data_IF_152382120818
#
_entry.id   IF_152382120818
#
_cell.length_a   1.000
_cell.length_b   1.000
_cell.length_c   1.000
_cell.angle_alpha   90.00
_cell.angle_beta   90.00
_cell.angle_gamma   90.00
#
_symmetry.space_group_name_H-M   'P 1'
#
loop_
_entity.id
_entity.type
_entity.pdbx_description
1 polymer ?
#
# COMPACT_ATOMS: atom_id res chain seq x y z
N UNK A 1 16.16 -11.71 0.60
CA UNK A 1 14.92 -11.07 1.12
C UNK A 1 14.83 -10.25 2.20
N UNK A 2 14.90 -8.92 2.12
CA UNK A 2 14.59 -7.84 3.18
C UNK A 2 13.31 -7.15 3.42
N UNK A 3 12.84 -8.29 4.44
CA UNK A 3 11.67 -7.98 4.92
C UNK A 3 11.83 -6.58 6.14
N UNK A 4 11.59 -5.14 5.71
CA UNK A 4 11.82 -4.33 7.26
C UNK A 4 11.05 -3.58 7.73
N UNK A 5 10.84 -3.62 8.46
CA UNK A 5 10.03 -2.68 9.29
C UNK A 5 10.50 -1.57 10.16
N UNK A 6 9.78 -0.56 9.90
CA UNK A 6 10.69 0.84 9.89
C UNK A 6 9.34 1.76 10.74
N UNK A 7 9.73 2.83 11.54
CA UNK A 7 8.96 3.96 11.99
C UNK A 7 8.63 4.75 10.76
N UNK A 8 7.44 5.06 10.88
CA UNK A 8 7.09 5.93 9.56
C UNK A 8 6.34 6.97 10.32
N UNK A 9 6.59 8.39 9.39
CA UNK A 9 5.60 9.75 9.75
C UNK A 9 4.72 9.98 9.59
N UNK A 10 4.14 9.16 8.28
CA UNK A 10 2.75 9.47 7.59
C UNK A 10 1.70 8.72 8.37
N UNK A 11 1.14 10.01 8.69
CA UNK A 11 -0.42 10.03 9.61
C UNK A 11 -1.32 10.36 8.66
N UNK A 12 -2.30 9.38 8.81
CA UNK A 12 -3.64 9.63 8.11
C UNK A 12 -4.54 10.69 8.27
N UNK A 13 -4.35 11.67 9.17
CA UNK A 13 -4.49 12.76 9.65
C UNK A 13 -4.02 13.72 8.70
N UNK A 14 -2.47 14.06 8.52
CA UNK A 14 -1.79 14.31 7.50
C UNK A 14 -2.12 14.62 5.90
N UNK A 15 -2.57 13.40 5.61
CA UNK A 15 -3.54 13.24 4.61
C UNK A 15 -4.73 13.95 4.27
N UNK A 16 -5.35 14.21 5.21
CA UNK A 16 -6.81 15.08 5.45
C UNK A 16 -6.48 16.56 5.56
N UNK A 17 -5.16 16.44 5.93
CA UNK A 17 -4.60 18.44 5.42
C UNK A 17 -4.38 18.71 4.39
N UNK A 18 -4.40 18.06 3.12
CA UNK A 18 -3.69 18.25 2.11
C UNK A 18 -4.98 19.24 1.27
N UNK A 19 -4.60 20.41 0.92
CA UNK A 19 -5.57 21.53 1.12
C UNK A 19 -6.34 22.16 -0.20
N UNK A 20 -5.77 20.62 -1.75
CA UNK A 20 -5.80 21.05 -2.58
C UNK A 20 -6.97 19.67 -3.01
N UNK A 21 -7.26 18.72 -1.58
CA UNK A 21 -8.18 17.87 -2.33
C UNK A 21 -10.07 18.31 -1.53
N UNK A 22 -10.69 17.62 -2.48
CA UNK A 22 -11.84 18.07 -2.30
C UNK A 22 -12.60 16.97 -1.57
N UNK A 23 -13.91 17.60 -0.60
CA UNK A 23 -14.62 17.10 -0.09
C UNK A 23 -14.28 15.43 0.25
N UNK A 24 -14.95 14.98 -1.20
CA UNK A 24 -15.34 13.56 -1.60
C UNK A 24 -13.53 12.98 -1.10
N UNK A 25 -12.28 12.93 -1.45
CA UNK A 25 -11.46 12.60 -1.85
C UNK A 25 -11.38 12.50 0.01
N UNK A 26 -10.99 13.97 0.93
CA UNK A 26 -11.03 13.60 2.16
C UNK A 26 -12.40 12.65 3.25
N UNK A 27 -13.27 12.16 2.41
CA UNK A 27 -14.44 11.43 2.90
C UNK A 27 -14.07 10.11 2.58
N UNK A 28 -13.38 10.10 1.73
CA UNK A 28 -12.72 8.39 0.87
C UNK A 28 -11.40 8.16 2.35
N UNK A 29 -10.59 8.97 1.96
CA UNK A 29 -9.53 9.02 2.93
C UNK A 29 -9.59 8.74 4.33
N UNK A 30 -11.04 8.88 5.26
CA UNK A 30 -11.08 9.13 6.30
C UNK A 30 -12.08 7.50 6.60
N UNK A 31 -12.69 7.47 5.38
CA UNK A 31 -13.92 6.40 5.50
C UNK A 31 -13.02 4.87 5.35
N UNK A 32 -12.44 4.79 4.68
CA UNK A 32 -11.99 3.56 3.60
C UNK A 32 -10.77 2.80 4.90
N UNK A 33 -10.98 1.41 4.85
CA UNK A 33 -10.13 0.32 5.14
C UNK A 33 -9.03 0.55 4.68
N UNK A 34 -8.59 0.35 3.49
CA UNK A 34 -7.78 0.77 3.19
C UNK A 34 -7.49 1.67 1.99
N UNK A 35 -6.18 2.77 1.72
CA UNK A 35 -6.05 3.84 1.27
C UNK A 35 -4.28 3.51 0.65
N UNK A 36 -4.48 3.46 -0.99
CA UNK A 36 -3.48 3.93 -1.81
C UNK A 36 -3.49 5.32 -1.45
N UNK A 37 -2.03 5.52 -1.25
CA UNK A 37 -1.12 6.78 -1.46
C UNK A 37 -0.27 6.92 -2.68
N UNK A 38 -0.31 7.98 -2.84
CA UNK A 38 0.73 8.63 -4.11
C UNK A 38 1.99 8.37 -3.24
N UNK A 39 3.10 8.35 -4.03
CA UNK A 39 4.71 8.51 -3.80
C UNK A 39 4.25 9.77 -3.51
N UNK A 40 5.41 10.09 -2.94
CA UNK A 40 6.05 11.85 -2.80
C UNK A 40 7.30 11.78 -3.28
N UNK A 41 7.65 12.66 -4.36
CA UNK A 41 8.94 13.78 -4.81
C UNK A 41 10.23 12.32 -5.60
N UNK A 42 9.77 12.15 -6.92
CA UNK A 42 11.24 12.20 -7.80
C UNK A 42 11.28 13.88 -8.08
N UNK A 43 13.16 14.13 -7.77
CA UNK A 43 13.46 15.33 -7.81
C UNK A 43 12.51 16.65 -7.62
N UNK A 44 12.72 16.77 -6.09
CA UNK A 44 12.49 18.00 -5.53
C UNK A 44 11.39 18.51 -5.74
N UNK A 45 10.21 18.11 -6.31
CA UNK A 45 8.73 18.84 -6.29
C UNK A 45 8.16 18.17 -5.91
N UNK A 46 7.18 18.36 -4.84
CA UNK A 46 5.84 18.38 -4.33
C UNK A 46 4.56 17.65 -5.22
N UNK A 47 5.19 16.58 -6.21
CA UNK A 47 4.33 16.21 -6.73
C UNK A 47 4.39 14.67 -6.49
N UNK A 48 2.48 14.41 -6.65
CA UNK A 48 2.20 13.46 -5.80
C UNK A 48 2.23 12.33 -7.32
N UNK A 49 2.63 11.38 -7.11
CA UNK A 49 2.53 10.26 -8.44
C UNK A 49 2.21 8.61 -7.55
N UNK A 50 1.44 7.68 -8.64
CA UNK A 50 1.28 6.74 -8.24
C UNK A 50 1.94 5.79 -9.46
N UNK A 51 2.32 4.49 -8.95
CA UNK A 51 3.07 3.62 -9.88
C UNK A 51 2.08 3.27 -11.26
N UNK A 52 2.57 3.30 -12.38
CA UNK A 52 1.99 2.62 -13.77
C UNK A 52 1.41 0.99 -13.02
N UNK A 53 -0.03 0.87 -13.58
CA UNK A 53 -0.82 -0.22 -12.86
C UNK A 53 -1.36 -0.12 -11.63
N UNK A 54 -1.71 1.23 -10.80
CA UNK A 54 -2.07 0.97 -9.48
C UNK A 54 -3.69 1.26 -9.94
N UNK A 55 -4.50 2.09 -11.06
CA UNK A 55 -5.80 2.19 -11.81
C UNK A 55 -6.19 0.28 -11.53
N UNK A 56 -5.82 -0.21 -12.15
CA UNK A 56 -5.45 -1.59 -12.57
C UNK A 56 -5.79 -2.52 -11.34
N UNK A 57 -4.52 -2.13 -10.00
CA UNK A 57 -4.86 -2.45 -8.92
C UNK A 57 -5.80 -2.32 -8.02
N UNK A 58 -6.40 -0.96 -8.02
CA UNK A 58 -7.53 -0.24 -7.29
C UNK A 58 -8.74 -1.17 -7.69
N UNK A 59 -9.13 -1.09 -9.00
CA UNK A 59 -10.02 -1.88 -9.77
C UNK A 59 -10.47 -3.67 -9.17
N UNK A 60 -9.25 -4.15 -9.36
CA UNK A 60 -9.11 -5.89 -8.98
C UNK A 60 -9.04 -5.54 -7.17
N UNK A 61 -8.61 -4.82 -6.23
CA UNK A 61 -8.78 -4.72 -4.74
C UNK A 61 -10.28 -4.22 -4.31
N UNK A 62 -11.14 -3.44 -5.56
CA UNK A 62 -12.54 -3.18 -5.19
C UNK A 62 -13.35 -4.55 -5.21
N UNK A 63 -12.80 -5.22 -6.39
CA UNK A 63 -13.69 -6.76 -6.46
C UNK A 63 -12.80 -7.74 -5.49
N UNK A 64 -11.81 -7.92 -5.33
CA UNK A 64 -11.39 -8.95 -4.37
C UNK A 64 -11.45 -9.14 -2.92
N UNK A 65 -11.04 -7.24 -2.31
CA UNK A 65 -11.16 -7.09 -1.05
C UNK A 65 -12.92 -6.58 -0.45
N UNK A 66 -13.79 -7.29 -1.59
CA UNK A 66 -14.87 -6.89 -1.12
C UNK A 66 -15.56 -6.72 0.65
N UNK A 67 -14.82 -7.12 1.59
CA UNK A 67 -15.08 -6.91 3.23
C UNK A 67 -14.72 -5.60 3.41
N UNK A 68 -13.64 -5.12 2.75
CA UNK A 68 -12.79 -3.85 3.02
C UNK A 68 -13.36 -2.48 1.83
N UNK A 69 -13.60 -1.38 2.17
CA UNK A 69 -13.28 -0.30 1.57
C UNK A 69 -12.24 0.39 1.03
N UNK A 70 -11.60 0.11 -0.20
CA UNK A 70 -10.40 0.64 -0.95
C UNK A 70 -10.68 2.13 -1.90
N UNK A 71 -10.05 2.56 -1.10
CA UNK A 71 -9.90 4.36 -2.16
C UNK A 71 -7.78 4.72 -2.47
N UNK A 72 -8.36 5.44 -3.24
CA UNK A 72 -6.98 6.29 -3.82
C UNK A 72 -6.82 7.68 -2.76
N UNK A 73 -6.27 8.04 -2.72
CA UNK A 73 -5.69 8.94 -2.17
C UNK A 73 -5.30 10.57 -2.82
N UNK A 74 -5.92 10.39 -3.74
CA UNK A 74 -5.91 11.54 -4.85
C UNK A 74 -7.46 12.34 -5.37
N UNK A 75 -7.99 13.30 -5.79
CA UNK A 75 -9.08 13.73 -6.44
C UNK A 75 -9.36 12.72 -7.56
N UNK A 76 -10.50 12.03 -7.75
CA UNK A 76 -10.40 11.79 -9.17
C UNK A 76 -10.55 12.35 -10.44
N UNK A 77 -9.47 11.43 -11.41
CA UNK A 77 -8.87 12.30 -12.40
C UNK A 77 -7.76 13.01 -12.68
N UNK A 78 -7.03 12.96 -11.00
CA UNK A 78 -6.25 14.23 -11.10
C UNK A 78 -4.63 13.66 -10.95
N UNK A 79 -5.24 11.82 -10.73
CA UNK A 79 -3.74 10.99 -11.03
C UNK A 79 -2.65 11.35 -11.44
N UNK A 80 -1.72 11.27 -11.01
CA UNK A 80 -0.33 11.36 -12.28
C UNK A 80 0.15 9.85 -11.63
N UNK A 81 0.28 9.23 -13.26
CA UNK A 81 1.07 7.93 -13.13
C UNK A 81 2.32 8.30 -13.40
N UNK A 82 3.41 7.18 -12.78
CA UNK A 82 4.88 7.06 -13.31
C UNK A 82 5.24 5.70 -13.38
N UNK A 83 5.52 5.40 -14.78
CA UNK A 83 6.27 4.67 -15.24
C UNK A 83 7.87 4.61 -14.85
N UNK A 84 7.82 3.38 -14.18
CA UNK A 84 9.36 2.88 -14.06
C UNK A 84 10.18 2.26 -14.94
N UNK A 85 10.99 2.26 -15.89
CA UNK A 85 11.72 1.52 -16.95
C UNK A 85 12.42 0.15 -16.04
N UNK A 86 12.62 0.02 -14.74
CA UNK A 86 13.38 -1.13 -14.07
C UNK A 86 13.40 -2.06 -14.37
N UNK A 87 11.96 -2.86 -14.97
CA UNK A 87 11.73 -4.21 -15.40
C UNK A 87 10.85 -5.00 -13.91
N UNK A 88 11.26 -4.25 -12.95
CA UNK A 88 10.39 -4.80 -11.16
C UNK A 88 9.12 -4.04 -11.36
N UNK A 89 8.59 -5.56 -10.56
CA UNK A 89 7.09 -4.87 -10.23
C UNK A 89 6.91 -3.85 -8.44
N UNK A 90 6.01 -2.99 -9.27
CA UNK A 90 6.22 -1.54 -7.95
C UNK A 90 4.67 -1.76 -7.46
N UNK A 91 4.46 -2.42 -6.67
CA UNK A 91 2.95 -2.29 -5.95
C UNK A 91 2.46 -0.65 -5.49
N UNK A 92 1.35 -0.19 -5.49
CA UNK A 92 1.25 1.07 -4.97
C UNK A 92 1.48 1.08 -3.52
N UNK A 93 1.94 1.85 -2.53
CA UNK A 93 1.78 2.45 -1.26
C UNK A 93 0.80 2.30 -0.54
N UNK A 94 0.47 1.36 0.01
CA UNK A 94 -1.22 1.10 0.76
C UNK A 94 -1.05 1.68 2.24
N UNK A 95 -1.75 2.38 2.64
CA UNK A 95 -2.01 2.34 4.19
C UNK A 95 -2.77 2.10 4.51
N UNK A 96 -2.91 1.02 5.84
CA UNK A 96 -4.39 0.82 6.88
C UNK A 96 -4.03 1.40 7.96
N UNK A 97 -5.43 1.73 8.07
CA UNK A 97 -5.70 1.92 9.94
C UNK A 97 -6.31 0.42 10.82
N UNK A 98 -5.40 0.32 11.43
CA UNK A 98 -5.82 -1.03 11.94
C UNK A 98 -6.14 -0.64 13.65
N UNK A 99 -6.90 -1.94 14.77
CA UNK A 99 -6.37 -2.12 15.75
C UNK A 99 -5.40 -3.48 15.96
N UNK A 100 -4.28 -3.57 16.58
CA UNK A 100 -3.20 -4.68 15.93
C UNK A 100 -3.69 -5.43 16.94
N UNK A 101 -4.48 -5.56 17.58
CA UNK A 101 -5.06 -6.99 18.66
C UNK A 101 -5.94 -7.87 17.94
N UNK A 102 -6.84 -7.20 17.00
CA UNK A 102 -7.96 -7.54 16.40
C UNK A 102 -8.04 -7.65 15.00
N UNK A 103 -7.55 -7.00 14.27
CA UNK A 103 -7.53 -6.86 12.63
C UNK A 103 -6.63 -7.31 12.25
N UNK A 104 -7.38 -8.56 11.42
CA UNK A 104 -6.91 -9.34 10.22
C UNK A 104 -6.39 -8.44 8.60
N UNK A 105 -6.50 -7.76 8.73
CA UNK A 105 -6.31 -6.74 7.62
C UNK A 105 -4.93 -7.06 6.67
N UNK A 106 -3.98 -6.94 7.06
CA UNK A 106 -2.62 -7.13 6.88
C UNK A 106 -1.97 -8.57 6.29
N UNK A 107 -2.96 -9.49 6.48
CA UNK A 107 -2.30 -11.13 5.90
C UNK A 107 -3.24 -10.95 4.53
N UNK A 108 -4.56 -10.24 4.73
CA UNK A 108 -5.55 -10.16 3.83
C UNK A 108 -4.92 -9.37 2.60
N UNK A 109 -4.02 -8.42 2.70
CA UNK A 109 -3.54 -7.48 1.62
C UNK A 109 -2.53 -8.33 1.14
N UNK A 110 -1.36 -9.01 1.83
CA UNK A 110 -0.12 -9.73 1.70
C UNK A 110 -0.80 -10.99 0.52
N UNK A 111 -1.88 -11.60 1.08
CA UNK A 111 -2.10 -12.62 0.19
C UNK A 111 -2.93 -11.67 -1.68
N UNK A 112 -3.69 -10.42 -1.03
CA UNK A 112 -4.37 -10.43 -2.37
C UNK A 112 -3.11 -9.98 -3.38
N UNK A 113 -1.94 -8.98 -2.90
CA UNK A 113 -0.66 -8.39 -3.74
C UNK A 113 -0.47 -9.75 -4.19
N UNK A 114 0.06 -10.81 -3.58
CA UNK A 114 0.62 -12.25 -4.19
C UNK A 114 -0.33 -12.28 -5.53
N UNK A 115 -1.79 -12.56 -5.02
CA UNK A 115 -2.82 -12.94 -6.42
C UNK A 115 -2.21 -12.17 -7.52
N UNK A 116 -2.96 -10.50 -6.99
CA UNK A 116 -2.42 -10.02 -8.11
C UNK A 116 -1.17 -9.72 -8.91
N UNK A 117 -0.09 -10.31 -8.40
CA UNK A 117 1.16 -10.25 -9.13
C UNK A 117 0.48 -11.68 -9.78
N UNK A 118 0.61 -12.58 -9.72
CA UNK A 118 0.36 -13.95 -10.34
C UNK A 118 -1.09 -13.67 -11.76
N UNK A 119 -2.09 -12.98 -11.01
CA UNK A 119 -2.99 -12.35 -12.27
C UNK A 119 -2.03 -11.67 -13.48
N UNK A 120 -1.31 -10.60 -13.33
CA UNK A 120 -0.89 -9.54 -13.63
C UNK A 120 0.55 -9.89 -14.61
N UNK A 121 1.50 -10.48 -13.85
CA UNK A 121 2.68 -10.51 -14.44
C UNK A 121 2.88 -12.37 -14.41
N UNK A 122 2.09 -13.17 -14.55
CA UNK A 122 1.93 -14.61 -14.64
C UNK A 122 3.16 -15.22 -14.88
N UNK A 123 3.76 -14.75 -16.25
CA UNK A 123 4.92 -15.43 -16.56
C UNK A 123 6.30 -15.59 -15.58
N UNK A 124 6.65 -13.97 -15.41
CA UNK A 124 7.11 -13.19 -14.39
C UNK A 124 7.43 -13.62 -13.53
N UNK A 125 6.39 -14.08 -12.45
CA UNK A 125 6.01 -14.60 -11.31
C UNK A 125 6.31 -16.06 -11.24
N UNK A 126 5.90 -17.19 -12.12
CA UNK A 126 6.18 -18.35 -12.19
C UNK A 126 7.67 -18.48 -12.18
N UNK A 127 8.50 -17.84 -13.04
CA UNK A 127 9.87 -17.87 -13.41
C UNK A 127 10.52 -17.03 -12.45
N UNK A 128 9.90 -16.37 -11.02
CA UNK A 128 10.64 -15.90 -10.29
C UNK A 128 11.55 -14.98 -10.59
N UNK A 129 12.09 -14.46 -11.93
CA UNK A 129 13.17 -13.73 -12.28
C UNK A 129 12.65 -12.58 -11.82
N UNK A 130 11.96 -11.63 -11.64
CA UNK A 130 11.49 -10.18 -11.50
C UNK A 130 11.63 -10.08 -9.51
N UNK A 131 12.14 -8.89 -9.69
CA UNK A 131 11.88 -8.20 -7.81
C UNK A 131 10.45 -7.58 -8.17
N UNK A 132 10.15 -7.42 -6.72
CA UNK A 132 8.85 -6.69 -5.98
C UNK A 132 9.09 -6.11 -5.35
N UNK A 133 8.80 -4.87 -5.17
CA UNK A 133 8.81 -3.60 -4.42
C UNK A 133 6.98 -3.77 -3.11
N UNK A 134 7.19 -3.47 -2.50
CA UNK A 134 5.78 -3.37 -1.91
C UNK A 134 6.24 -2.75 -0.51
N UNK A 135 5.65 -1.81 -0.29
CA UNK A 135 5.30 -0.91 0.97
C UNK A 135 3.94 -0.97 1.76
N UNK A 136 3.87 -1.01 2.58
CA UNK A 136 2.50 -0.93 3.78
C UNK A 136 2.72 -0.03 4.65
N UNK A 137 2.13 1.08 5.01
CA UNK A 137 2.46 1.52 6.20
C UNK A 137 0.99 1.56 6.61
N UNK A 138 1.17 1.22 8.33
CA UNK A 138 0.56 0.26 9.06
C UNK A 138 -0.12 2.03 10.68
N UNK A 139 -1.12 2.67 10.42
CA UNK A 139 -1.48 3.01 11.86
C UNK A 139 -2.36 1.96 12.74
N UNK A 140 -2.09 2.10 13.89
CA UNK A 140 -2.87 1.86 15.06
C UNK A 140 -3.77 2.99 15.29
N UNK A 141 -5.20 2.37 15.16
CA UNK A 141 -6.05 3.24 15.30
C UNK A 141 -6.35 3.85 16.98
N UNK A 142 -5.70 3.24 17.98
CA UNK A 142 -5.49 3.95 19.16
C UNK A 142 -4.56 4.68 19.72
N UNK A 143 -2.90 4.34 19.42
CA UNK A 143 -1.91 4.98 19.21
C UNK A 143 -1.71 6.56 18.75
N UNK A 144 -2.08 6.02 17.11
CA UNK A 144 -1.80 7.42 16.14
C UNK A 144 -0.04 6.50 15.75
N UNK A 145 0.44 5.56 16.44
CA UNK A 145 1.69 5.43 15.75
C UNK A 145 1.67 4.61 14.29
N UNK A 146 2.73 5.20 13.39
CA UNK A 146 2.87 4.43 12.36
C UNK A 146 3.81 3.93 12.04
N UNK A 147 3.79 2.27 11.52
CA UNK A 147 5.25 1.60 11.14
C UNK A 147 4.99 1.14 9.54
N UNK A 148 6.22 1.50 9.14
CA UNK A 148 6.27 1.13 7.37
C UNK A 148 6.86 -0.15 7.13
N UNK A 149 6.15 -0.90 6.89
CA UNK A 149 6.70 -2.21 6.35
C UNK A 149 7.04 -2.40 4.73
N UNK A 150 8.29 -2.42 4.48
CA UNK A 150 8.50 -2.83 3.04
C UNK A 150 9.34 -4.38 3.38
N UNK A 151 9.13 -4.62 1.31
CA UNK A 151 9.42 -5.99 0.68
C UNK A 151 10.06 -5.94 -0.51
N UNK A 152 11.66 -5.64 -0.17
CA UNK A 152 12.67 -5.89 -1.34
C UNK A 152 12.80 -7.28 -1.54
N UNK A 153 12.31 -7.83 -2.73
CA UNK A 153 12.57 -9.34 -3.25
C UNK A 153 11.55 -9.98 -4.59
N UNK A 154 12.03 -11.37 -4.48
CA UNK A 154 11.39 -12.26 -5.27
C UNK A 154 9.89 -12.48 -5.12
N UNK A 155 8.97 -12.96 -5.74
CA UNK A 155 7.50 -13.15 -5.67
C UNK A 155 7.34 -14.60 -5.30
N UNK A 156 8.17 -15.20 -4.89
CA UNK A 156 8.15 -16.33 -4.00
C UNK A 156 8.30 -16.11 -2.48
N UNK A 157 9.10 -15.09 -2.26
CA UNK A 157 9.13 -14.30 -0.72
C UNK A 157 7.84 -14.45 -0.21
N UNK A 158 7.28 -13.19 -1.00
CA UNK A 158 5.96 -12.55 -1.13
C UNK A 158 4.94 -13.71 -0.23
N UNK A 159 4.56 -14.96 -0.55
CA UNK A 159 3.76 -15.66 0.01
C UNK A 159 4.21 -16.05 1.44
N UNK A 160 5.56 -16.23 1.62
CA UNK A 160 6.09 -16.46 3.16
C UNK A 160 6.46 -15.82 4.13
N UNK A 161 6.00 -14.44 4.10
CA UNK A 161 5.72 -12.99 4.89
C UNK A 161 4.25 -13.39 5.48
N UNK A 162 4.52 -14.00 7.23
CA UNK A 162 4.13 -13.90 7.53
C UNK A 162 4.28 -13.13 9.11
N UNK A 163 3.06 -12.09 8.80
CA UNK A 163 3.32 -11.01 9.74
C UNK A 163 2.19 -10.85 10.80
N UNK A 164 2.32 -10.11 11.97
CA UNK A 164 1.52 -10.20 13.10
C UNK A 164 1.29 -8.43 13.21
N UNK A 165 1.30 -8.53 13.13
CA UNK A 165 0.33 -6.71 13.62
C UNK A 165 1.19 -6.28 15.02
N UNK A 166 0.30 -6.93 16.02
CA UNK A 166 0.60 -6.98 17.46
C UNK A 166 1.96 -6.81 17.71
N UNK A 167 2.95 -7.77 17.06
CA UNK A 167 4.29 -7.59 17.41
C UNK A 167 4.78 -6.75 16.64
N UNK A 168 4.61 -5.66 15.71
CA UNK A 168 5.07 -5.00 14.80
C UNK A 168 5.26 -3.16 15.77
N UNK A 169 3.81 -3.19 16.25
CA UNK A 169 3.50 -2.39 17.73
C UNK A 169 4.66 -2.70 19.13
N UNK A 170 4.66 -3.83 19.48
CA UNK A 170 5.17 -4.38 21.26
C UNK A 170 6.63 -4.54 20.72
N UNK A 171 7.35 -3.93 20.14
CA UNK A 171 8.59 -4.01 20.15
C UNK A 171 8.98 -2.27 20.62
N UNK A 172 9.77 -2.12 22.37
CA UNK A 172 9.87 -1.59 23.15
C UNK A 172 11.34 -2.04 23.46
#
# INVERSE_FOLDING_TARGET
MELKITDSDILRSQLLEIKDFDQETKRKISESDILIIPNQGFRGNNHRFFYEGTSDFLKLARQELNNYSVALCENEGSEKSLTLHSGEIWIPVLMVSIDPLKDVVLPTIINFVSSYIFYKFSKDAKEDKVDVHLKIIVEDKKTKVTKSLSYDGKVSGLKSINIDAKKMFSEK
#
